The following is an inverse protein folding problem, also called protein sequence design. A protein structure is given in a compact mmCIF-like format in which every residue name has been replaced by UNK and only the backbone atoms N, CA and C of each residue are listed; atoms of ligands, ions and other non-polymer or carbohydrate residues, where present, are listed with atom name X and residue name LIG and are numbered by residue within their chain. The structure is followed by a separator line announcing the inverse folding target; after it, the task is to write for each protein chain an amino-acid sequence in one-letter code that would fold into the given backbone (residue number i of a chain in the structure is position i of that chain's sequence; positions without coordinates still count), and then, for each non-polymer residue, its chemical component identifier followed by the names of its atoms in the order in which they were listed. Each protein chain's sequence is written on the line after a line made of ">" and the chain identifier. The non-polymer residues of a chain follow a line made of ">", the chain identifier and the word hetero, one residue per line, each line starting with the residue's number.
data_IF_728156332991
#
_entry.id   IF_728156332991
#
_cell.length_a   1.000
_cell.length_b   1.000
_cell.length_c   1.000
_cell.angle_alpha   90.00
_cell.angle_beta   90.00
_cell.angle_gamma   90.00
#
_symmetry.space_group_name_H-M   'P 1'
#
loop_
_entity.id
_entity.type
_entity.pdbx_description
1 polymer ?
#
# COMPACT_ATOMS: atom_id res chain seq x y z
N UNK A 1 -8.62 -46.07 30.94
CA UNK A 1 -8.59 -45.08 30.04
C UNK A 1 -7.44 -44.09 30.11
N UNK A 2 -7.05 -43.62 31.62
CA UNK A 2 -5.65 -43.20 31.89
C UNK A 2 -4.32 -42.98 30.85
N UNK A 3 -4.35 -44.64 30.71
CA UNK A 3 -3.18 -45.11 30.16
C UNK A 3 -3.36 -44.94 28.81
N UNK A 4 -4.42 -44.70 28.11
CA UNK A 4 -4.47 -44.94 26.50
C UNK A 4 -4.29 -43.46 25.93
N UNK A 5 -4.63 -42.47 26.81
CA UNK A 5 -4.66 -41.39 26.51
C UNK A 5 -2.93 -40.05 26.43
N UNK A 6 -2.23 -41.24 27.51
CA UNK A 6 -0.73 -40.97 27.98
C UNK A 6 0.43 -41.68 26.62
N UNK A 7 -0.17 -42.65 25.87
CA UNK A 7 0.41 -43.51 24.62
C UNK A 7 -0.01 -42.87 23.67
N UNK A 8 -1.31 -42.20 23.73
CA UNK A 8 -1.66 -41.26 22.03
C UNK A 8 -0.89 -40.48 22.05
N UNK A 9 -1.06 -39.27 23.74
CA UNK A 9 0.38 -38.23 23.06
C UNK A 9 1.68 -38.32 23.29
N UNK A 10 2.34 -39.65 24.13
CA UNK A 10 3.61 -39.82 23.49
C UNK A 10 3.70 -39.98 22.06
N UNK A 11 3.25 -40.69 21.22
CA UNK A 11 2.62 -41.46 19.92
C UNK A 11 3.11 -39.78 19.07
N UNK A 12 1.88 -38.63 19.74
CA UNK A 12 2.18 -37.59 18.76
C UNK A 12 2.82 -36.66 18.94
N UNK A 13 3.36 -36.59 20.66
CA UNK A 13 4.64 -35.94 20.20
C UNK A 13 6.51 -36.43 19.51
N UNK A 14 6.09 -38.08 19.41
CA UNK A 14 7.15 -38.79 18.80
C UNK A 14 7.22 -38.70 16.97
N UNK A 15 5.89 -38.23 16.66
CA UNK A 15 5.31 -38.03 15.20
C UNK A 15 5.98 -36.66 14.87
N UNK A 16 5.50 -35.66 16.02
CA UNK A 16 5.94 -34.19 15.84
C UNK A 16 7.50 -34.21 15.95
N UNK A 17 8.33 -34.96 16.39
CA UNK A 17 9.70 -35.25 16.53
C UNK A 17 10.62 -35.53 15.60
N UNK A 18 9.69 -36.61 14.90
CA UNK A 18 10.31 -37.16 13.64
C UNK A 18 9.73 -36.06 12.46
N UNK A 19 9.02 -35.83 12.56
CA UNK A 19 8.58 -34.83 11.71
C UNK A 19 9.76 -33.48 11.35
N UNK A 20 9.89 -32.52 12.53
CA UNK A 20 10.76 -31.58 12.92
C UNK A 20 12.33 -32.05 12.23
N UNK A 21 12.58 -33.10 12.89
CA UNK A 21 14.10 -34.08 12.47
C UNK A 21 14.00 -34.10 10.94
N UNK A 22 12.52 -34.89 10.13
CA UNK A 22 13.15 -34.77 8.73
C UNK A 22 12.88 -33.94 8.08
N UNK A 23 12.29 -32.81 8.97
CA UNK A 23 12.32 -30.62 7.88
C UNK A 23 13.38 -30.44 7.95
N UNK A 24 14.52 -30.42 9.31
CA UNK A 24 15.33 -30.23 9.30
C UNK A 24 16.88 -31.05 8.37
N UNK A 25 16.56 -32.54 8.30
CA UNK A 25 17.60 -33.07 7.56
C UNK A 25 17.01 -33.02 6.01
N UNK A 26 16.05 -32.94 5.60
CA UNK A 26 15.41 -32.72 4.60
C UNK A 26 16.02 -31.30 3.68
N UNK A 27 16.12 -30.10 4.90
CA UNK A 27 16.77 -28.78 4.44
C UNK A 27 18.28 -29.04 4.09
N UNK A 28 18.65 -30.31 4.87
CA UNK A 28 20.13 -30.72 4.77
C UNK A 28 20.11 -30.89 3.22
N UNK A 29 19.69 -31.36 2.64
CA UNK A 29 19.61 -32.39 0.97
C UNK A 29 19.33 -31.31 0.25
N UNK A 30 18.76 -30.39 0.57
CA UNK A 30 18.19 -29.72 -1.07
C UNK A 30 18.70 -28.42 -0.51
N UNK A 31 20.38 -28.00 -0.13
CA UNK A 31 21.13 -27.42 -0.34
C UNK A 31 22.38 -27.67 -1.32
N UNK A 32 22.59 -28.57 -1.59
CA UNK A 32 22.92 -29.00 -2.36
C UNK A 32 23.06 -28.82 -4.44
N UNK A 33 21.87 -28.21 -4.84
CA UNK A 33 21.44 -28.14 -6.07
C UNK A 33 21.96 -26.38 -6.53
N UNK A 34 22.13 -25.91 -5.46
CA UNK A 34 21.84 -24.43 -6.03
C UNK A 34 23.85 -24.20 -5.97
N UNK A 35 24.15 -23.88 -7.26
CA UNK A 35 25.24 -23.12 -7.29
C UNK A 35 25.46 -21.64 -7.16
N UNK A 36 25.49 -21.35 -6.42
CA UNK A 36 25.75 -19.97 -5.90
C UNK A 36 25.56 -19.34 -4.88
N UNK A 37 26.39 -18.42 -4.35
CA UNK A 37 26.52 -18.00 -2.76
C UNK A 37 24.75 -17.47 -2.56
N UNK A 38 24.03 -17.77 -1.86
CA UNK A 38 22.64 -16.97 -1.11
C UNK A 38 22.94 -15.74 0.12
N UNK A 39 22.33 -14.69 0.13
CA UNK A 39 22.33 -13.64 0.87
C UNK A 39 22.51 -14.16 2.32
N UNK A 40 22.95 -13.77 3.28
CA UNK A 40 23.10 -13.80 4.99
C UNK A 40 21.78 -13.67 5.40
N UNK A 41 21.04 -14.90 6.36
CA UNK A 41 19.81 -15.01 7.09
C UNK A 41 20.50 -14.98 8.39
N UNK A 42 19.31 -14.68 9.30
CA UNK A 42 19.22 -15.03 10.67
C UNK A 42 18.79 -16.73 10.93
N UNK A 43 18.78 -16.89 12.05
CA UNK A 43 18.62 -18.70 12.39
C UNK A 43 16.94 -18.50 11.65
N UNK A 44 16.54 -19.67 11.31
CA UNK A 44 15.34 -19.84 11.05
C UNK A 44 14.56 -20.54 11.97
N UNK A 45 13.17 -20.57 12.95
CA UNK A 45 12.63 -21.75 13.22
C UNK A 45 11.88 -23.07 12.40
N UNK A 46 11.58 -23.75 12.72
CA UNK A 46 10.86 -24.86 11.78
C UNK A 46 9.36 -24.20 11.87
N UNK A 47 9.21 -24.40 10.34
CA UNK A 47 7.75 -24.23 10.21
C UNK A 47 7.60 -22.68 9.86
N UNK A 48 7.44 -22.17 11.02
CA UNK A 48 7.51 -20.59 10.84
C UNK A 48 8.59 -19.31 10.57
N UNK A 49 9.63 -19.95 10.18
CA UNK A 49 11.03 -19.51 9.50
C UNK A 49 11.73 -18.49 10.63
N UNK A 50 11.00 -17.17 9.83
CA UNK A 50 11.88 -16.13 10.41
C UNK A 50 10.49 -15.02 10.69
N UNK A 51 8.92 -15.59 11.13
CA UNK A 51 7.89 -14.63 10.88
C UNK A 51 8.11 -14.06 12.57
N UNK A 52 8.74 -14.82 13.59
CA UNK A 52 9.13 -14.23 14.87
C UNK A 52 9.36 -13.15 14.63
N UNK A 53 10.35 -12.73 14.15
CA UNK A 53 11.35 -12.05 14.17
C UNK A 53 10.75 -10.50 13.66
N UNK A 54 9.47 -10.08 13.10
CA UNK A 54 9.03 -8.95 12.76
C UNK A 54 8.10 -8.49 13.45
N UNK A 55 8.29 -8.93 14.80
CA UNK A 55 7.07 -8.03 15.24
C UNK A 55 7.84 -7.12 16.42
N UNK A 56 7.28 -6.17 16.84
CA UNK A 56 6.05 -5.99 16.89
C UNK A 56 5.87 -5.10 15.33
N UNK A 57 6.68 -4.32 15.01
CA UNK A 57 6.62 -3.22 13.58
C UNK A 57 7.98 -3.77 12.94
N UNK A 58 6.99 -4.59 11.45
CA UNK A 58 7.94 -5.04 10.45
C UNK A 58 8.87 -4.28 10.10
N UNK A 59 8.68 -3.54 9.58
CA UNK A 59 9.70 -2.05 9.56
C UNK A 59 10.66 -2.01 10.17
N UNK A 60 10.33 -1.66 11.10
CA UNK A 60 11.32 -1.54 12.15
C UNK A 60 12.56 -2.57 12.90
N UNK A 61 11.43 -4.32 12.70
CA UNK A 61 12.22 -5.25 13.19
C UNK A 61 13.46 -5.88 12.04
N UNK A 62 13.48 -4.83 10.72
CA UNK A 62 13.64 -5.81 9.78
C UNK A 62 14.82 -4.22 9.21
N UNK A 63 15.13 -3.14 9.85
CA UNK A 63 16.21 -2.50 9.71
C UNK A 63 17.29 -2.93 11.15
N UNK A 64 16.78 -3.64 12.80
CA UNK A 64 17.63 -3.75 13.41
C UNK A 64 18.17 -5.18 12.72
N UNK A 65 17.57 -6.14 11.80
CA UNK A 65 17.95 -7.21 11.10
C UNK A 65 19.55 -6.73 10.22
N UNK A 66 18.94 -5.51 9.46
CA UNK A 66 20.10 -5.46 8.43
C UNK A 66 21.52 -5.23 9.17
N UNK A 67 21.37 -4.07 10.53
CA UNK A 67 22.28 -3.92 11.03
C UNK A 67 23.48 -5.09 11.45
N UNK A 68 23.02 -5.99 11.82
CA UNK A 68 23.44 -7.60 12.07
C UNK A 68 24.33 -8.50 10.75
N UNK A 69 22.92 -8.33 9.75
CA UNK A 69 23.59 -9.26 8.42
C UNK A 69 23.92 -8.64 7.45
N UNK A 70 24.03 -7.15 7.27
CA UNK A 70 24.01 -6.33 6.25
C UNK A 70 22.58 -5.89 5.79
N UNK A 71 22.89 -4.57 4.14
CA UNK A 71 21.85 -4.59 3.77
C UNK A 71 20.93 -5.26 3.09
N UNK A 72 21.57 -6.14 2.77
CA UNK A 72 20.89 -7.70 1.87
C UNK A 72 20.94 -8.71 2.76
N UNK A 73 20.34 -8.85 2.94
CA UNK A 73 20.06 -10.43 3.87
C UNK A 73 18.68 -11.24 2.80
N UNK A 74 18.45 -12.42 3.32
CA UNK A 74 17.43 -13.58 3.31
C UNK A 74 16.74 -13.64 4.57
N UNK A 75 15.36 -13.60 4.54
CA UNK A 75 14.38 -14.69 5.08
C UNK A 75 13.72 -15.65 4.46
N UNK A 76 13.08 -17.07 5.55
CA UNK A 76 11.64 -17.46 5.35
C UNK A 76 11.02 -16.89 5.78
N UNK A 77 9.65 -16.61 5.67
CA UNK A 77 8.60 -16.31 6.65
C UNK A 77 7.45 -17.62 6.31
N UNK A 78 7.70 -18.24 7.09
CA UNK A 78 6.87 -19.88 6.81
C UNK A 78 7.53 -20.28 5.56
N UNK A 79 6.81 -20.62 4.53
CA UNK A 79 7.35 -21.72 3.23
C UNK A 79 7.80 -20.37 2.38
N UNK A 80 7.52 -19.23 2.78
CA UNK A 80 8.00 -17.88 1.54
C UNK A 80 9.13 -17.35 1.58
N UNK A 81 10.09 -17.52 0.45
CA UNK A 81 11.68 -17.21 0.72
C UNK A 81 11.63 -15.94 0.42
N UNK A 82 12.01 -14.88 0.76
CA UNK A 82 12.20 -13.22 1.05
C UNK A 82 13.87 -12.70 1.29
N UNK A 83 13.85 -11.53 0.30
CA UNK A 83 15.22 -10.82 0.64
C UNK A 83 14.70 -9.18 1.27
N UNK A 84 15.37 -8.73 1.70
CA UNK A 84 15.17 -7.50 2.33
C UNK A 84 16.67 -6.71 1.94
N UNK A 85 16.03 -5.19 1.49
CA UNK A 85 16.72 -4.25 1.15
C UNK A 85 16.74 -3.26 1.82
N UNK A 86 18.27 -2.87 2.32
CA UNK A 86 17.94 -1.76 3.47
C UNK A 86 18.72 -0.78 3.34
N UNK A 87 19.43 -0.90 2.56
CA UNK A 87 19.95 0.59 1.29
C UNK A 87 19.56 0.91 0.14
N UNK A 88 20.02 2.68 0.39
CA UNK A 88 19.65 2.64 -1.16
C UNK A 88 20.03 2.45 -2.58
N UNK A 89 21.85 1.23 -2.76
CA UNK A 89 22.22 1.35 -3.51
C UNK A 89 21.80 -0.29 -3.85
N UNK A 90 21.23 -0.80 -2.94
CA UNK A 90 20.36 -2.18 -2.62
C UNK A 90 19.27 -2.09 -3.36
N UNK A 91 18.46 -1.43 -2.82
CA UNK A 91 17.19 -1.03 -3.42
C UNK A 91 17.57 -0.60 -5.22
N UNK A 92 18.28 0.61 -5.33
CA UNK A 92 18.53 0.51 -6.96
C UNK A 92 18.98 -0.58 -7.76
N UNK A 93 19.42 -1.76 -6.88
CA UNK A 93 19.85 -2.63 -7.79
C UNK A 93 18.26 -3.51 -8.25
N UNK A 94 17.40 -3.65 -7.45
CA UNK A 94 16.66 -4.31 -7.21
C UNK A 94 15.43 -3.58 -8.22
N UNK A 95 15.47 -2.01 -7.48
CA UNK A 95 14.00 -1.80 -8.27
C UNK A 95 14.50 -0.61 -9.57
N UNK A 96 16.11 -0.34 -10.38
CA UNK A 96 16.47 0.14 -11.64
C UNK A 96 17.21 -1.24 -11.91
N UNK A 97 18.25 -1.58 -11.75
CA UNK A 97 18.93 -2.33 -12.40
C UNK A 97 18.18 -3.33 -12.79
N UNK A 98 17.44 -3.86 -11.77
CA UNK A 98 16.83 -5.52 -12.65
C UNK A 98 15.54 -5.14 -12.53
N UNK A 99 14.78 -4.23 -12.36
CA UNK A 99 13.51 -4.11 -12.29
C UNK A 99 12.28 -4.59 -13.38
N UNK A 100 12.52 -5.72 -14.61
CA UNK A 100 11.82 -5.99 -15.05
C UNK A 100 12.49 -7.26 -14.46
N UNK A 101 12.57 -7.97 -13.71
CA UNK A 101 12.51 -9.54 -12.98
C UNK A 101 12.03 -8.87 -11.70
N UNK A 102 11.86 -7.63 -10.86
CA UNK A 102 11.18 -7.21 -10.01
C UNK A 102 9.71 -6.75 -10.38
N UNK A 103 9.05 -6.66 -11.27
CA UNK A 103 8.21 -6.11 -11.99
C UNK A 103 6.82 -5.85 -10.84
N UNK A 104 6.93 -7.71 -10.78
CA UNK A 104 5.81 -8.46 -10.35
C UNK A 104 5.82 -7.86 -8.53
N UNK A 105 4.17 -8.23 -8.04
CA UNK A 105 3.73 -7.56 -7.05
C UNK A 105 3.59 -9.47 -6.33
N UNK A 106 3.93 -9.63 -5.25
CA UNK A 106 3.29 -10.81 -4.17
C UNK A 106 2.06 -10.49 -3.96
N UNK A 107 1.11 -11.70 -4.46
CA UNK A 107 -0.56 -11.06 -4.05
C UNK A 107 -1.13 -11.83 -2.75
N UNK A 108 -1.42 -10.93 -1.72
CA UNK A 108 -1.92 -11.64 -0.78
C UNK A 108 -3.43 -11.61 -0.24
N UNK A 109 -3.67 -12.78 0.05
CA UNK A 109 -4.81 -13.60 -0.26
C UNK A 109 -6.10 -12.96 -0.02
N UNK A 110 -6.05 -11.21 1.31
CA UNK A 110 -6.61 -10.57 1.28
C UNK A 110 -7.28 -9.87 -0.16
N UNK A 111 -5.81 -9.65 -1.08
CA UNK A 111 -6.28 -8.43 -1.93
C UNK A 111 -6.64 -9.08 -2.89
N UNK A 112 -6.51 -10.41 -2.95
CA UNK A 112 -6.93 -11.64 -4.12
C UNK A 112 -8.31 -11.53 -4.07
N UNK A 113 -9.03 -11.83 -2.59
CA UNK A 113 -10.00 -12.07 -2.83
C UNK A 113 -11.10 -10.47 -3.00
N UNK A 114 -10.57 -9.69 -2.40
CA UNK A 114 -11.12 -7.81 -2.79
C UNK A 114 -11.09 -7.27 -3.88
N UNK A 115 -9.99 -7.89 -4.70
CA UNK A 115 -9.80 -7.39 -6.37
C UNK A 115 -10.36 -8.45 -7.73
N UNK A 116 -11.24 -9.12 -7.09
CA UNK A 116 -12.00 -10.21 -7.96
C UNK A 116 -11.06 -10.97 -8.71
N UNK A 117 -9.86 -11.69 -7.45
CA UNK A 117 -9.02 -12.84 -8.22
C UNK A 117 -7.73 -11.60 -9.29
N UNK A 118 -7.76 -11.06 -8.20
CA UNK A 118 -6.22 -10.07 -9.24
C UNK A 118 -6.69 -9.18 -10.20
N UNK A 119 -8.16 -9.11 -10.05
CA UNK A 119 -8.37 -8.18 -11.66
C UNK A 119 -8.41 -6.77 -11.67
N UNK A 120 -7.35 -6.28 -10.31
CA UNK A 120 -7.05 -4.97 -10.46
C UNK A 120 -6.10 -4.75 -11.41
N UNK A 121 -5.12 -3.76 -11.65
CA UNK A 121 -4.13 -3.31 -12.02
C UNK A 121 -2.69 -3.37 -11.42
N UNK A 122 -3.02 -2.44 -9.73
CA UNK A 122 -1.73 -2.73 -9.13
C UNK A 122 -1.38 -3.70 -8.81
N UNK A 123 -1.74 -5.29 -8.74
CA UNK A 123 -1.25 -6.18 -8.26
C UNK A 123 -1.15 -7.23 -9.20
N UNK A 124 -1.89 -6.46 -10.32
CA UNK A 124 -1.08 -7.18 -11.62
C UNK A 124 -0.23 -7.79 -12.22
N UNK A 125 0.33 -8.73 -13.18
CA UNK A 125 1.49 -9.05 -13.55
C UNK A 125 2.13 -8.31 -14.08
N UNK A 126 2.61 -7.88 -14.92
CA UNK A 126 3.69 -6.82 -15.87
C UNK A 126 3.31 -8.07 -17.11
N UNK A 127 2.25 -7.39 -18.06
CA UNK A 127 1.94 -7.75 -19.28
C UNK A 127 1.47 -6.41 -19.96
N UNK A 128 0.67 -6.81 -20.82
CA UNK A 128 -0.68 -6.11 -21.48
C UNK A 128 -1.52 -5.22 -20.71
N UNK A 129 -2.00 -6.14 -19.99
CA UNK A 129 -3.47 -5.28 -19.18
C UNK A 129 -2.76 -4.13 -18.86
N UNK A 130 -1.52 -4.81 -17.76
CA UNK A 130 -1.09 -3.37 -16.74
C UNK A 130 -0.19 -2.09 -17.35
N UNK A 131 0.12 -2.31 -18.81
CA UNK A 131 0.75 -1.63 -19.43
C UNK A 131 -0.54 -0.59 -20.06
N UNK A 132 -1.71 -1.00 -20.47
CA UNK A 132 -2.96 -0.89 -20.90
C UNK A 132 -3.65 0.47 -19.52
N UNK A 133 -3.93 -0.67 -18.54
CA UNK A 133 -4.46 0.34 -17.41
C UNK A 133 -3.68 1.35 -16.83
N UNK A 134 -2.08 1.05 -16.64
CA UNK A 134 -1.52 2.18 -16.59
C UNK A 134 -1.40 3.40 -17.30
N UNK A 135 -1.51 3.31 -18.49
CA UNK A 135 -1.63 4.30 -19.48
C UNK A 135 -3.13 5.40 -19.52
N UNK A 136 -4.01 4.13 -18.84
CA UNK A 136 -5.32 4.96 -19.25
C UNK A 136 -5.28 5.46 -17.51
N UNK A 137 -4.55 5.19 -16.66
CA UNK A 137 -4.75 5.73 -15.47
C UNK A 137 -4.05 7.51 -15.74
N UNK A 138 -2.97 7.18 -16.11
CA UNK A 138 -2.02 8.40 -16.46
C UNK A 138 -2.74 9.55 -17.39
N UNK A 139 -3.40 9.22 -18.41
CA UNK A 139 -4.38 9.93 -19.76
C UNK A 139 -5.40 10.59 -19.02
N UNK A 140 -6.36 9.28 -18.11
CA UNK A 140 -7.48 9.94 -17.78
C UNK A 140 -7.86 10.33 -16.35
N UNK A 141 -6.63 9.95 -15.39
CA UNK A 141 -6.99 10.89 -14.00
C UNK A 141 -5.87 11.37 -13.55
N UNK A 142 -4.50 11.29 -13.94
CA UNK A 142 -3.51 11.88 -13.58
C UNK A 142 -2.91 12.95 -14.33
N UNK A 143 -3.59 12.99 -15.72
CA UNK A 143 -2.43 13.97 -16.68
C UNK A 143 -2.73 15.27 -16.50
N UNK A 144 -2.09 16.33 -16.56
CA UNK A 144 -1.62 17.48 -16.18
C UNK A 144 -3.67 18.29 -16.31
N UNK A 145 -4.12 18.19 -17.77
CA UNK A 145 -4.69 19.06 -18.12
C UNK A 145 -6.36 18.39 -17.38
N UNK A 146 -6.15 17.09 -17.22
CA UNK A 146 -6.91 16.49 -16.00
C UNK A 146 -6.60 17.34 -14.45
N UNK A 147 -5.92 17.10 -14.45
CA UNK A 147 -5.23 17.88 -12.57
C UNK A 147 -5.54 19.13 -12.92
N UNK A 148 -5.17 20.20 -13.92
CA UNK A 148 -5.74 21.52 -13.89
C UNK A 148 -7.04 21.65 -13.90
N UNK A 149 -8.34 20.41 -14.61
CA UNK A 149 -9.82 20.50 -14.50
C UNK A 149 -10.00 20.32 -13.55
N UNK A 150 -9.26 19.58 -12.36
CA UNK A 150 -9.78 19.42 -11.01
C UNK A 150 -9.57 19.97 -10.12
N UNK A 151 -8.61 21.46 -10.43
CA UNK A 151 -8.15 22.24 -9.82
C UNK A 151 -9.63 23.25 -8.94
N UNK A 152 -10.74 23.23 -9.00
CA UNK A 152 -11.99 24.37 -8.69
C UNK A 152 -12.24 23.17 -7.53
N UNK A 153 -12.84 21.52 -7.96
CA UNK A 153 -12.94 21.27 -7.00
C UNK A 153 -12.12 20.89 -5.38
N UNK A 154 -10.92 20.39 -6.15
CA UNK A 154 -9.94 20.49 -5.28
C UNK A 154 -9.88 21.91 -4.08
N UNK A 155 -10.04 23.06 -4.50
CA UNK A 155 -10.48 23.87 -3.91
C UNK A 155 -11.35 23.67 -3.01
N UNK A 156 -12.69 23.55 -3.40
CA UNK A 156 -13.97 23.47 -2.87
C UNK A 156 -13.51 22.59 -1.36
N UNK A 157 -12.98 21.41 -1.75
CA UNK A 157 -13.17 20.32 -0.45
C UNK A 157 -12.46 20.98 0.53
N UNK A 158 -11.24 21.63 -0.01
CA UNK A 158 -9.95 21.99 1.00
C UNK A 158 -10.87 23.45 1.53
N UNK A 159 -11.27 24.10 0.73
CA UNK A 159 -12.08 25.32 1.82
C UNK A 159 -13.12 24.76 3.30
N UNK A 160 -14.09 24.16 1.89
CA UNK A 160 -14.70 23.25 3.04
C UNK A 160 -14.59 22.49 4.40
N UNK A 161 -13.23 21.90 4.42
CA UNK A 161 -12.55 21.36 5.54
C UNK A 161 -11.61 22.55 6.11
N UNK A 162 -11.35 23.81 5.81
CA UNK A 162 -10.81 24.85 6.79
C UNK A 162 -11.90 25.56 7.44
N UNK A 163 -13.14 25.50 6.41
CA UNK A 163 -14.42 26.36 7.65
C UNK A 163 -14.94 24.86 8.70
N UNK A 164 -14.84 24.10 7.95
CA UNK A 164 -15.09 23.10 9.33
C UNK A 164 -14.27 23.05 10.76
N UNK A 165 -13.08 23.23 10.44
CA UNK A 165 -11.93 22.99 11.28
C UNK A 165 -12.46 24.53 12.13
N UNK A 166 -12.48 25.88 11.32
CA UNK A 166 -12.62 26.57 11.90
C UNK A 166 -14.05 26.92 12.92
N UNK A 167 -14.98 26.17 12.40
CA UNK A 167 -16.22 26.46 13.01
C UNK A 167 -16.18 25.76 14.45
N UNK A 168 -15.13 24.30 14.61
CA UNK A 168 -15.18 23.64 15.66
C UNK A 168 -13.92 24.50 16.86
N UNK A 169 -13.15 24.85 15.97
CA UNK A 169 -12.08 25.96 17.27
C UNK A 169 -12.80 26.89 17.81
N UNK A 170 -13.52 27.54 17.14
CA UNK A 170 -14.75 29.09 17.60
C UNK A 170 -15.63 28.07 18.48
N UNK A 171 -16.17 26.98 18.69
CA UNK A 171 -16.87 26.28 19.48
C UNK A 171 -16.07 25.73 20.42
N UNK A 172 -14.36 25.99 20.61
CA UNK A 172 -13.69 24.93 21.69
C UNK A 172 -13.83 23.68 21.55
N UNK A 173 -14.04 23.20 20.53
CA UNK A 173 -14.29 21.96 20.51
C UNK A 173 -12.81 21.14 19.76
N UNK A 174 -12.40 19.69 20.19
CA UNK A 174 -11.14 19.02 19.14
C UNK A 174 -11.85 18.70 18.01
N UNK A 175 -10.56 18.46 17.07
CA UNK A 175 -11.31 18.08 15.94
C UNK A 175 -9.95 16.80 15.63
N UNK A 176 -10.68 16.11 15.05
CA UNK A 176 -9.83 14.95 14.74
C UNK A 176 -9.58 15.20 13.11
N UNK A 177 -8.28 15.50 12.89
CA UNK A 177 -7.63 16.39 11.54
C UNK A 177 -7.44 15.10 11.35
N UNK A 178 -6.94 14.17 11.38
CA UNK A 178 -6.92 12.26 10.41
C UNK A 178 -7.79 12.74 9.65
N UNK A 179 -9.60 12.35 10.14
CA UNK A 179 -10.66 11.85 9.80
C UNK A 179 -10.98 13.10 8.68
N UNK A 180 -10.81 14.23 9.01
CA UNK A 180 -10.73 15.49 8.45
C UNK A 180 -10.03 15.56 6.59
N UNK A 181 -8.98 15.10 7.03
CA UNK A 181 -7.44 15.16 5.92
C UNK A 181 -7.90 13.71 4.67
N UNK A 182 -8.78 12.59 5.57
CA UNK A 182 -9.15 11.44 4.93
C UNK A 182 -10.40 11.80 3.99
N UNK A 183 -11.04 12.50 4.96
CA UNK A 183 -12.77 13.11 4.27
C UNK A 183 -12.31 13.93 2.90
N UNK A 184 -10.85 15.18 2.89
CA UNK A 184 -11.01 15.76 1.88
C UNK A 184 -10.37 15.40 0.66
N UNK A 185 -9.68 14.11 0.87
CA UNK A 185 -8.85 13.62 0.00
C UNK A 185 -10.02 12.42 -0.60
N UNK A 186 -10.93 11.47 0.14
CA UNK A 186 -12.04 10.86 -0.54
C UNK A 186 -12.71 11.27 -1.54
N UNK A 187 -13.30 12.87 -1.17
CA UNK A 187 -13.86 13.64 -1.63
C UNK A 187 -13.26 13.74 -3.05
N UNK A 188 -12.20 14.09 -3.04
CA UNK A 188 -11.90 14.48 -4.34
C UNK A 188 -11.52 13.57 -5.06
N UNK A 189 -11.03 12.20 -4.83
CA UNK A 189 -10.75 10.81 -5.62
C UNK A 189 -12.63 10.37 -5.96
N UNK A 190 -13.68 10.53 -4.93
CA UNK A 190 -14.90 10.19 -5.47
C UNK A 190 -15.13 10.94 -6.72
N UNK A 191 -15.05 12.47 -6.54
CA UNK A 191 -15.37 12.78 -8.03
C UNK A 191 -14.77 12.64 -9.10
N UNK A 192 -13.64 12.72 -8.87
CA UNK A 192 -12.55 12.42 -10.62
C UNK A 192 -12.84 10.89 -10.70
N UNK A 193 -13.19 10.04 -10.14
CA UNK A 193 -13.30 9.00 -10.52
C UNK A 193 -14.84 8.60 -10.77
N UNK A 194 -15.94 8.76 -10.23
CA UNK A 194 -17.11 8.63 -10.48
C UNK A 194 -18.39 10.22 -10.15
N UNK A 195 -17.15 10.95 -10.63
CA UNK A 195 -18.82 12.58 -10.87
C UNK A 195 -19.14 12.55 -9.26
N UNK A 196 -18.99 11.52 -8.36
CA UNK A 196 -19.93 11.99 -7.62
C UNK A 196 -19.17 11.91 -6.17
N UNK A 197 -19.71 12.85 -4.97
CA UNK A 197 -19.30 13.02 -3.39
C UNK A 197 -19.79 11.43 -2.88
N UNK A 198 -19.19 11.17 -2.13
CA UNK A 198 -19.03 9.73 -1.81
C UNK A 198 -19.47 10.52 -0.09
N UNK A 199 -19.57 11.44 -0.02
CA UNK A 199 -20.30 12.68 1.32
C UNK A 199 -21.54 13.14 1.22
N UNK A 200 -22.60 12.65 0.59
CA UNK A 200 -23.55 13.20 0.10
C UNK A 200 -24.34 13.52 1.47
N UNK A 201 -24.20 12.89 2.34
CA UNK A 201 -24.65 12.53 3.68
C UNK A 201 -23.73 12.31 4.65
N UNK A 202 -23.82 13.13 5.76
CA UNK A 202 -22.48 12.21 7.35
C UNK A 202 -22.57 11.19 7.15
N UNK A 203 -23.82 10.31 7.47
CA UNK A 203 -23.79 8.38 7.10
C UNK A 203 -22.72 7.98 6.12
N UNK A 204 -22.94 8.73 4.93
CA UNK A 204 -22.71 7.97 3.36
C UNK A 204 -20.91 8.28 3.42
N UNK A 205 -20.83 9.56 4.31
CA UNK A 205 -19.13 9.86 4.27
C UNK A 205 -18.25 8.65 5.12
N UNK A 206 -19.34 8.56 6.38
CA UNK A 206 -18.57 7.66 7.17
C UNK A 206 -18.56 6.08 6.95
N UNK A 207 -19.20 6.12 6.14
CA UNK A 207 -19.19 4.54 5.41
C UNK A 207 -18.07 4.46 4.63
N UNK A 208 -17.94 5.31 3.73
CA UNK A 208 -16.69 4.94 2.76
C UNK A 208 -15.80 5.29 3.80
N UNK A 209 -15.86 6.09 4.52
CA UNK A 209 -14.37 5.93 5.47
C UNK A 209 -13.85 4.55 6.28
N UNK A 210 -15.32 4.35 6.88
CA UNK A 210 -15.09 2.74 7.42
C UNK A 210 -14.46 1.64 6.31
N UNK A 211 -15.15 1.79 4.85
CA UNK A 211 -14.86 0.96 4.32
C UNK A 211 -13.33 1.34 3.80
N UNK A 212 -13.03 2.14 3.69
CA UNK A 212 -11.50 2.50 3.20
C UNK A 212 -10.20 2.03 4.60
N UNK A 213 -11.03 2.46 5.44
CA UNK A 213 -10.28 2.14 6.88
C UNK A 213 -9.94 0.43 7.01
N UNK A 214 -10.97 -0.34 6.57
CA UNK A 214 -11.41 -1.74 6.92
C UNK A 214 -10.30 -2.30 5.93
N UNK A 215 -10.16 -1.69 4.88
CA UNK A 215 -9.58 -2.10 3.43
C UNK A 215 -7.99 -2.24 4.02
N UNK A 216 -7.57 -1.06 4.44
CA UNK A 216 -6.42 -1.13 4.81
C UNK A 216 -5.66 -1.94 6.11
N UNK A 217 -6.88 -1.96 6.99
CA UNK A 217 -6.36 -2.58 7.98
C UNK A 217 -6.43 -4.40 7.37
N UNK A 218 -7.37 -4.55 6.62
CA UNK A 218 -7.11 -6.09 6.48
C UNK A 218 -6.16 -6.45 5.59
N UNK A 219 -5.66 -5.74 4.15
CA UNK A 219 -4.74 -5.86 3.18
C UNK A 219 -3.56 -5.48 4.01
N UNK A 220 -3.57 -4.95 5.28
CA UNK A 220 -1.89 -4.65 5.64
C UNK A 220 -2.17 -5.29 7.18
N UNK A 221 -2.74 -6.19 7.38
CA UNK A 221 -2.63 -7.14 8.74
C UNK A 221 -1.67 -8.62 7.98
N UNK A 222 -0.73 -8.70 8.88
CA UNK A 222 -0.18 -10.14 8.76
C UNK A 222 -1.58 -11.44 8.60
N UNK A 223 -1.33 -11.85 7.59
CA UNK A 223 -2.11 -13.24 7.11
C UNK A 223 -1.73 -14.54 7.66
N UNK A 224 -1.49 -14.96 8.51
CA UNK A 224 -1.08 -16.81 7.95
C UNK A 224 -1.10 -17.26 6.95
N UNK A 225 -2.57 -17.32 6.48
CA UNK A 225 -2.44 -17.89 5.17
C UNK A 225 -2.00 -17.69 3.99
N UNK A 226 -1.05 -16.78 3.90
CA UNK A 226 -0.11 -15.71 2.87
C UNK A 226 1.29 -16.90 2.94
N UNK A 227 1.48 -17.14 4.35
CA UNK A 227 2.57 -17.92 4.87
C UNK A 227 3.11 -19.02 5.21
N UNK A 228 1.94 -19.90 5.68
CA UNK A 228 1.99 -21.33 6.08
C UNK A 228 1.37 -22.19 5.27
N UNK A 229 1.59 -22.99 4.28
CA UNK A 229 0.55 -23.72 3.43
C UNK A 229 -0.11 -24.60 4.19
N UNK A 230 -0.68 -24.38 5.01
CA UNK A 230 -1.29 -25.80 5.85
C UNK A 230 -2.87 -24.88 6.58
N UNK A 231 -2.23 -23.43 6.31
CA UNK A 231 -3.58 -22.64 7.06
C UNK A 231 -4.59 -21.71 6.17
N UNK A 232 -4.17 -22.15 4.83
CA UNK A 232 -5.08 -21.50 3.60
C UNK A 232 -5.99 -21.81 3.55
N UNK A 233 -6.54 -22.88 3.83
CA UNK A 233 -7.97 -22.95 4.46
C UNK A 233 -8.47 -23.14 5.78
N UNK A 234 -8.20 -22.78 6.76
CA UNK A 234 -8.14 -22.53 8.01
C UNK A 234 -8.36 -20.85 8.67
N UNK A 235 -9.55 -20.61 8.39
CA UNK A 235 -9.36 -18.99 8.72
C UNK A 235 -9.03 -18.65 10.00
N UNK A 236 -7.65 -19.05 10.63
CA UNK A 236 -7.56 -18.73 11.95
C UNK A 236 -7.87 -17.33 12.79
N UNK A 237 -7.85 -16.47 11.86
CA UNK A 237 -8.02 -15.09 12.40
C UNK A 237 -8.99 -14.49 12.28
N UNK A 238 -10.07 -15.47 11.56
CA UNK A 238 -11.68 -14.54 10.95
C UNK A 238 -11.41 -13.28 10.42
N UNK A 239 -10.78 -13.25 9.17
CA UNK A 239 -10.65 -12.63 8.40
C UNK A 239 -11.76 -12.81 6.81
N UNK A 240 -11.53 -14.24 6.53
CA UNK A 240 -12.79 -14.66 5.43
C UNK A 240 -14.08 -13.77 5.43
N UNK A 241 -14.68 -14.04 6.95
CA UNK A 241 -16.02 -13.56 6.88
C UNK A 241 -16.13 -11.92 6.54
N UNK A 242 -15.22 -11.00 7.58
CA UNK A 242 -14.27 -9.28 7.26
C UNK A 242 -14.61 -9.34 5.93
N UNK A 243 -13.48 -10.45 4.94
CA UNK A 243 -13.50 -9.66 4.04
C UNK A 243 -14.37 -9.67 2.73
N UNK A 244 -15.40 -11.11 3.15
CA UNK A 244 -17.01 -11.17 2.60
C UNK A 244 -17.91 -9.91 2.62
N UNK A 245 -17.87 -10.05 3.86
CA UNK A 245 -18.59 -8.42 4.24
C UNK A 245 -18.04 -6.91 3.91
N UNK A 246 -16.74 -6.89 3.64
CA UNK A 246 -16.13 -5.72 2.94
C UNK A 246 -16.39 -5.87 1.39
N UNK A 247 -16.26 -6.56 0.77
CA UNK A 247 -16.39 -6.94 -0.42
C UNK A 247 -18.16 -6.57 -0.99
N UNK A 248 -18.83 -7.32 -0.19
CA UNK A 248 -20.47 -7.17 -0.49
C UNK A 248 -20.69 -5.95 -0.91
N UNK A 249 -20.64 -4.96 0.61
CA UNK A 249 -20.68 -3.89 0.85
C UNK A 249 -20.07 -2.91 -0.43
N UNK A 250 -18.59 -2.81 -0.65
CA UNK A 250 -18.10 -2.37 -1.96
C UNK A 250 -19.15 -2.66 -3.13
N UNK A 251 -19.49 -4.24 -3.48
CA UNK A 251 -19.77 -4.61 -4.59
C UNK A 251 -20.80 -3.35 -4.64
N UNK A 252 -22.43 -3.87 -3.58
CA UNK A 252 -22.99 -3.27 -3.57
C UNK A 252 -23.11 -1.86 -4.12
N UNK A 253 -22.68 -1.09 -3.37
CA UNK A 253 -21.77 0.65 -3.90
C UNK A 253 -21.75 0.45 -5.30
N UNK A 254 -20.85 -0.25 -5.51
CA UNK A 254 -20.24 -0.68 -7.02
C UNK A 254 -21.46 -0.18 -8.28
N UNK A 255 -22.32 -1.17 -7.85
CA UNK A 255 -23.49 -1.71 -9.01
C UNK A 255 -23.79 -0.60 -9.19
N UNK A 256 -24.77 0.01 -8.07
CA UNK A 256 -25.09 1.39 -7.98
C UNK A 256 -25.15 2.18 -8.74
N UNK A 257 -23.74 3.08 -8.47
CA UNK A 257 -23.25 3.88 -9.12
C UNK A 257 -22.72 3.72 -10.57
N UNK A 258 -22.70 2.40 -11.07
CA UNK A 258 -22.72 1.93 -12.41
C UNK A 258 -23.69 2.25 -13.47
N UNK A 259 -25.22 1.56 -12.49
CA UNK A 259 -26.16 1.56 -13.25
C UNK A 259 -26.84 3.18 -13.34
N UNK A 260 -26.53 4.29 -12.58
CA UNK A 260 -26.27 5.47 -12.28
C UNK A 260 -25.93 5.87 -14.06
N UNK A 261 -24.58 5.41 -13.98
CA UNK A 261 -24.07 6.06 -14.90
C UNK A 261 -24.20 5.62 -16.34
N UNK A 262 -24.80 4.32 -16.45
CA UNK A 262 -24.95 3.59 -17.64
C UNK A 262 -26.57 4.14 -17.73
N UNK A 263 -27.37 4.57 -17.06
CA UNK A 263 -28.95 5.01 -16.81
C UNK A 263 -29.23 6.54 -17.65
N UNK A 264 -27.94 7.54 -17.85
CA UNK A 264 -27.48 8.63 -18.50
C UNK A 264 -27.64 9.84 -17.09
N UNK A 265 -27.78 9.26 -15.99
CA UNK A 265 -27.63 10.29 -15.14
C UNK A 265 -25.80 11.01 -15.16
N UNK A 266 -25.30 10.47 -15.41
CA UNK A 266 -24.07 11.24 -15.74
C UNK A 266 -23.83 12.33 -15.91
N UNK A 267 -22.82 13.47 -15.35
CA UNK A 267 -22.71 14.78 -15.81
C UNK A 267 -22.32 15.21 -17.53
N UNK A 268 -22.24 16.65 -17.55
CA UNK A 268 -22.39 17.05 -18.80
C UNK A 268 -20.37 16.36 -19.38
N UNK A 269 -19.67 16.51 -18.22
CA UNK A 269 -18.09 16.09 -18.18
C UNK A 269 -17.92 14.36 -17.77
N UNK A 270 -17.17 13.66 -18.67
CA UNK A 270 -17.43 12.24 -18.21
C UNK A 270 -15.99 12.42 -17.20
N UNK A 271 -17.05 11.77 -16.32
CA UNK A 271 -15.17 11.22 -15.50
C UNK A 271 -14.54 9.56 -15.48
N UNK A 272 -13.77 9.04 -14.70
CA UNK A 272 -12.87 7.93 -15.30
C UNK A 272 -13.75 6.82 -15.13
N UNK A 273 -15.51 6.47 -14.57
CA UNK A 273 -15.82 5.15 -14.61
C UNK A 273 -16.68 5.60 -16.23
N UNK A 274 -17.30 6.79 -16.55
CA UNK A 274 -17.60 7.06 -17.70
C UNK A 274 -16.77 6.08 -19.04
N UNK A 275 -15.32 6.88 -19.15
CA UNK A 275 -14.29 6.51 -19.67
C UNK A 275 -14.48 4.77 -19.61
N UNK A 276 -13.87 4.34 -18.49
CA UNK A 276 -14.04 2.91 -18.36
C UNK A 276 -14.97 1.56 -18.90
N UNK A 277 -16.62 2.45 -18.50
CA UNK A 277 -17.18 1.97 -19.54
C UNK A 277 -17.44 2.26 -20.67
N UNK A 278 -16.88 2.92 -21.36
CA UNK A 278 -17.11 3.19 -23.21
C UNK A 278 -16.23 1.98 -23.47
N UNK A 279 -14.75 1.90 -22.92
CA UNK A 279 -13.79 1.10 -23.39
C UNK A 279 -14.48 -0.45 -23.11
N UNK A 280 -15.14 -0.65 -21.85
CA UNK A 280 -16.32 -2.08 -22.08
C UNK A 280 -16.83 -2.63 -22.93
N UNK A 281 -17.94 -1.34 -23.62
CA UNK A 281 -18.78 -1.43 -24.66
C UNK A 281 -18.01 -1.33 -26.37
N UNK A 282 -16.39 -0.58 -26.37
CA UNK A 282 -15.58 -0.77 -27.37
C UNK A 282 -15.36 -1.94 -27.57
N UNK A 283 -15.88 -2.44 -29.15
CA UNK A 283 -15.41 -3.68 -29.86
C UNK A 283 -14.51 -3.75 -30.37
N UNK A 284 -13.36 -2.63 -30.63
CA UNK A 284 -12.41 -2.26 -31.20
C UNK A 284 -11.25 -2.15 -29.91
N UNK A 285 -11.64 -2.27 -28.90
CA UNK A 285 -10.41 -1.98 -28.00
C UNK A 285 -9.48 -3.20 -27.69
N UNK A 286 -8.22 -2.80 -27.57
CA UNK A 286 -6.93 -3.53 -27.35
C UNK A 286 -7.38 -4.54 -26.11
N UNK A 287 -7.58 -3.97 -25.37
CA UNK A 287 -8.03 -4.89 -23.41
C UNK A 287 -9.48 -4.93 -23.53
N UNK A 288 -10.19 -5.80 -23.58
CA UNK A 288 -11.68 -5.96 -23.02
C UNK A 288 -11.68 -5.91 -21.42
N UNK A 289 -12.40 -5.24 -21.26
CA UNK A 289 -12.82 -4.58 -20.18
C UNK A 289 -13.93 -5.71 -19.33
N UNK A 290 -13.90 -6.40 -18.06
CA UNK A 290 -14.83 -7.01 -17.40
C UNK A 290 -15.68 -5.81 -16.65
N UNK A 291 -16.45 -6.38 -15.81
CA UNK A 291 -17.16 -5.20 -14.75
C UNK A 291 -16.06 -5.42 -13.73
N UNK A 292 -15.92 -6.63 -13.18
CA UNK A 292 -14.99 -6.72 -12.32
C UNK A 292 -13.51 -5.75 -12.09
N UNK A 293 -12.95 -6.37 -13.39
CA UNK A 293 -11.34 -5.00 -13.88
C UNK A 293 -12.06 -3.67 -13.51
N UNK A 294 -13.11 -3.25 -13.91
CA UNK A 294 -13.42 -1.57 -13.78
C UNK A 294 -13.42 -1.57 -12.50
N UNK A 295 -14.15 -2.46 -11.58
CA UNK A 295 -14.72 -2.12 -10.15
C UNK A 295 -13.13 -2.31 -9.05
N UNK A 296 -12.49 -3.56 -9.65
CA UNK A 296 -10.91 -3.95 -9.31
C UNK A 296 -10.08 -2.46 -8.88
N UNK A 297 -10.17 -1.94 -10.40
CA UNK A 297 -9.44 -0.70 -10.62
C UNK A 297 -10.13 0.41 -9.61
N UNK A 298 -11.51 1.20 -9.81
CA UNK A 298 -12.06 1.85 -8.78
C UNK A 298 -11.27 1.86 -7.28
N UNK A 299 -11.57 0.54 -7.19
CA UNK A 299 -10.47 0.02 -5.53
C UNK A 299 -8.92 0.23 -5.65
N UNK A 300 -8.76 0.25 -6.56
CA UNK A 300 -7.14 0.80 -6.40
C UNK A 300 -6.77 2.34 -6.05
N UNK A 301 -7.49 2.50 -7.34
CA UNK A 301 -7.66 4.28 -6.66
C UNK A 301 -8.31 4.81 -5.77
N UNK A 302 -9.26 4.13 -4.79
CA UNK A 302 -9.72 4.33 -3.68
C UNK A 302 -8.96 4.22 -2.82
N UNK A 303 -8.13 3.30 -2.75
CA UNK A 303 -7.38 2.59 -1.66
C UNK A 303 -6.06 3.12 -1.67
N UNK A 304 -5.55 3.31 -2.67
CA UNK A 304 -4.17 4.24 -2.74
C UNK A 304 -3.97 5.85 -2.60
N UNK A 305 -5.36 6.72 -3.32
CA UNK A 305 -5.13 8.18 -3.11
C UNK A 305 -5.96 8.65 -1.88
N UNK A 306 -6.63 7.86 -1.20
CA UNK A 306 -7.49 8.39 -0.11
C UNK A 306 -6.60 8.27 1.23
N UNK A 307 -5.60 7.37 1.51
CA UNK A 307 -5.30 7.29 2.94
C UNK A 307 -3.47 7.99 2.86
N UNK A 308 -2.73 7.82 1.65
CA UNK A 308 -1.51 7.93 1.70
C UNK A 308 -1.56 9.29 1.58
N UNK A 309 -2.16 10.43 1.10
CA UNK A 309 -1.63 11.74 1.53
C UNK A 309 -2.53 12.38 2.56
N UNK A 310 -3.59 11.80 2.84
CA UNK A 310 -4.23 12.12 4.42
C UNK A 310 -2.80 11.81 5.46
N UNK A 311 -2.15 10.65 5.59
CA UNK A 311 -1.55 10.27 6.50
C UNK A 311 -0.02 11.00 6.26
N UNK A 312 0.44 11.41 5.12
CA UNK A 312 1.61 12.62 5.02
C UNK A 312 1.34 13.72 5.46
N UNK A 313 0.43 14.55 5.30
CA UNK A 313 0.04 15.64 6.10
C UNK A 313 -0.37 15.50 7.31
N UNK A 314 -0.97 14.80 8.11
CA UNK A 314 -0.69 14.25 9.21
C UNK A 314 0.51 14.21 9.89
N UNK A 315 1.45 13.33 9.46
CA UNK A 315 2.75 13.41 9.92
C UNK A 315 3.79 14.67 9.63
N UNK A 316 2.98 15.62 8.13
CA UNK A 316 3.67 16.55 8.52
C UNK A 316 3.01 17.75 9.72
N UNK A 317 2.12 17.79 10.18
CA UNK A 317 1.61 18.73 10.91
C UNK A 317 1.70 17.99 12.45
N UNK A 318 2.01 17.13 12.52
CA UNK A 318 2.99 16.05 13.99
C UNK A 318 4.37 16.84 14.47
N UNK A 319 4.73 16.87 12.81
CA UNK A 319 6.30 17.40 13.52
C UNK A 319 6.06 19.12 13.24
N UNK A 320 5.60 19.38 12.61
CA UNK A 320 5.64 21.05 12.96
C UNK A 320 4.94 21.34 14.21
N UNK A 321 4.32 20.45 14.69
CA UNK A 321 4.10 20.94 16.27
C UNK A 321 4.99 20.82 17.45
N UNK A 322 5.51 19.43 16.65
CA UNK A 322 6.91 19.25 18.09
C UNK A 322 8.07 19.93 17.47
N UNK A 323 7.98 20.95 16.08
CA UNK A 323 9.96 21.58 15.94
C UNK A 323 8.82 23.26 15.43
N UNK A 324 8.44 23.95 16.65
CA UNK A 324 8.23 25.39 16.43
C UNK A 324 8.87 26.05 15.88
N UNK A 325 10.25 26.00 16.04
CA UNK A 325 10.98 26.49 15.22
C UNK A 325 10.86 26.22 13.69
N UNK A 326 10.85 25.41 12.93
CA UNK A 326 10.08 25.00 11.43
C UNK A 326 9.18 25.89 11.05
N UNK A 327 7.95 25.50 11.91
CA UNK A 327 6.77 25.65 11.87
C UNK A 327 6.53 27.35 11.16
N UNK A 328 7.64 28.38 12.43
CA UNK A 328 7.52 29.49 12.23
C UNK A 328 8.49 29.90 11.04
N UNK A 329 9.14 29.33 10.24
CA UNK A 329 9.74 30.01 9.58
C UNK A 329 8.91 29.55 7.93
N UNK A 330 8.22 28.29 7.85
CA UNK A 330 7.49 28.00 6.74
C UNK A 330 6.31 28.69 6.80
N UNK A 331 5.46 29.91 8.34
CA UNK A 331 4.73 30.42 8.27
C UNK A 331 5.34 32.16 7.43
N UNK A 332 6.63 31.77 7.93
CA UNK A 332 7.23 33.40 7.41
C UNK A 332 7.50 33.28 5.98
N UNK A 333 8.09 32.45 5.27
CA UNK A 333 8.11 32.00 4.03
C UNK A 333 6.65 32.00 3.11
N UNK A 334 5.44 31.83 3.67
CA UNK A 334 3.94 31.78 3.37
C UNK A 334 3.69 33.41 3.33
N UNK A 335 4.24 33.93 4.52
CA UNK A 335 3.62 35.35 4.18
C UNK A 335 3.92 36.01 3.26
N UNK A 336 5.53 36.07 3.59
CA UNK A 336 6.02 36.71 2.27
C UNK A 336 5.68 36.28 0.92
N UNK A 337 5.48 35.06 0.28
CA UNK A 337 5.40 34.96 -0.75
C UNK A 337 3.70 35.46 -0.99
N UNK A 338 2.86 35.33 -0.28
CA UNK A 338 1.32 34.93 -0.48
C UNK A 338 0.75 35.99 0.46
N UNK A 339 1.21 36.75 1.16
CA UNK A 339 0.95 37.62 2.14
C UNK A 339 -0.31 36.78 3.59
N UNK A 340 -1.15 37.43 3.59
CA UNK A 340 -1.81 37.16 4.98
C UNK A 340 -3.24 37.51 4.25
N UNK A 341 -3.58 38.08 3.14
CA UNK A 341 -5.02 38.09 2.92
C UNK A 341 -6.04 37.43 1.85
N UNK A 342 -5.02 36.16 1.78
CA UNK A 342 -5.40 35.17 0.94
C UNK A 342 -5.11 33.36 1.21
N UNK A 343 -5.44 32.33 0.72
CA UNK A 343 -5.12 31.26 1.15
C UNK A 343 -4.33 31.17 -0.25
N UNK A 344 -3.31 30.14 0.58
CA UNK A 344 -2.26 29.94 -0.76
C UNK A 344 -2.82 29.12 -1.84
N UNK A 345 -2.77 28.85 -2.88
CA UNK A 345 -3.12 28.42 -4.46
C UNK A 345 -1.67 27.55 -4.29
N UNK A 346 -2.57 26.42 -5.87
CA UNK A 346 -1.30 25.26 -6.19
C UNK A 346 -0.28 26.54 -6.74
N UNK A 347 -0.72 27.67 -7.43
CA UNK A 347 0.25 28.25 -8.11
C UNK A 347 1.27 29.31 -7.42
N UNK A 348 1.17 28.71 -6.05
CA UNK A 348 2.20 29.12 -5.53
C UNK A 348 3.14 28.54 -4.77
N UNK A 349 2.98 27.15 -5.16
CA UNK A 349 3.76 26.19 -4.63
C UNK A 349 5.00 25.85 -4.79
N UNK A 350 5.30 26.51 -6.54
CA UNK A 350 7.19 26.85 -6.82
C UNK A 350 7.51 27.75 -6.06
N UNK A 351 6.96 28.73 -5.81
CA UNK A 351 7.53 30.03 -4.77
C UNK A 351 7.75 29.60 -3.59
N UNK A 352 7.58 28.48 -2.89
CA UNK A 352 7.27 27.92 -1.14
C UNK A 352 8.43 26.50 -1.08
N UNK A 353 9.75 27.25 -1.36
CA UNK A 353 10.80 26.02 -1.62
C UNK A 353 10.99 25.30 0.13
N UNK A 354 10.87 26.02 0.80
CA UNK A 354 11.09 25.37 2.47
C UNK A 354 9.76 24.61 2.46
N UNK A 355 8.22 24.66 2.67
CA UNK A 355 7.27 23.97 2.34
C UNK A 355 7.84 22.88 1.35
N UNK A 356 8.10 22.89 0.42
CA UNK A 356 8.30 21.94 -0.30
C UNK A 356 9.44 20.86 0.57
N UNK A 357 10.43 21.40 0.95
CA UNK A 357 11.26 20.57 1.75
C UNK A 357 10.38 19.70 2.43
N UNK A 358 10.00 20.54 3.80
CA UNK A 358 9.40 19.92 4.90
C UNK A 358 8.44 18.92 4.37
N UNK A 359 7.51 19.06 3.42
CA UNK A 359 6.85 17.97 2.59
C UNK A 359 7.68 16.55 2.21
N UNK A 360 8.80 16.95 1.69
CA UNK A 360 9.37 15.92 0.94
C UNK A 360 10.46 15.27 1.85
N UNK A 361 10.81 15.99 3.22
CA UNK A 361 11.44 15.44 4.76
C UNK A 361 10.46 14.45 5.27
N UNK A 362 8.79 14.90 5.55
CA UNK A 362 8.46 14.09 5.92
C UNK A 362 7.86 12.92 5.02
N UNK A 363 7.77 13.04 4.33
CA UNK A 363 7.33 11.47 3.19
C UNK A 363 8.95 10.71 3.13
N UNK A 364 10.08 10.99 3.31
CA UNK A 364 10.99 10.20 3.52
C UNK A 364 10.91 9.94 5.21
N UNK A 365 10.77 10.67 6.09
CA UNK A 365 11.16 10.33 7.81
C UNK A 365 9.77 9.04 7.92
N UNK A 366 8.65 9.73 7.37
CA UNK A 366 7.38 9.06 7.63
C UNK A 366 6.44 8.82 6.41
N UNK A 367 7.16 7.34 5.75
CA UNK A 367 6.29 7.28 4.09
C UNK A 367 5.46 6.11 4.88
N UNK A 368 4.29 6.82 3.93
CA UNK A 368 3.06 5.93 3.96
C UNK A 368 3.18 3.80 3.44
N UNK A 369 3.66 4.33 3.23
CA UNK A 369 4.23 2.77 2.27
C UNK A 369 5.88 2.27 2.88
N UNK A 370 6.29 1.95 4.24
CA UNK A 370 7.54 1.63 4.85
C UNK A 370 8.11 1.19 4.35
N UNK A 371 7.33 0.26 3.58
CA UNK A 371 8.24 -1.18 2.79
C UNK A 371 7.31 -1.83 1.36
N UNK A 372 8.39 -1.63 0.49
CA UNK A 372 7.68 -1.85 -0.67
C UNK A 372 7.80 -3.19 -1.07
N UNK A 373 7.12 -3.85 -1.70
CA UNK A 373 7.03 -5.39 -1.79
C UNK A 373 6.93 -5.98 -3.11
N UNK A 374 8.32 -6.59 -3.75
CA UNK A 374 8.30 -7.04 -5.41
C UNK A 374 8.39 -8.71 -5.41
N UNK A 375 7.99 -8.96 -6.47
CA UNK A 375 8.06 -10.45 -6.51
C UNK A 375 9.51 -11.11 -7.73
N UNK A 376 10.14 -11.85 -7.73
CA UNK A 376 11.51 -12.10 -8.61
C UNK A 376 10.62 -13.02 -9.82
N UNK A 377 10.28 -12.92 -11.15
CA UNK A 377 9.94 -13.57 -12.12
C UNK A 377 10.74 -14.39 -12.16
N UNK A 378 11.61 -14.92 -12.29
CA UNK A 378 12.85 -15.75 -12.66
C UNK A 378 14.38 -15.40 -11.76
N UNK A 379 15.33 -16.59 -11.78
CA UNK A 379 16.42 -16.33 -11.15
C UNK A 379 17.72 -15.25 -11.65
N UNK A 380 17.44 -14.53 -10.15
CA UNK A 380 18.82 -13.62 -11.30
C UNK A 380 20.08 -13.52 -9.97
N UNK A 381 20.95 -12.87 -9.83
CA UNK A 381 21.71 -12.87 -9.15
C UNK A 381 22.17 -11.05 -8.95
N UNK A 382 22.44 -10.51 -7.92
CA UNK A 382 22.23 -9.02 -7.50
C UNK A 382 23.48 -9.21 -6.43
N UNK A 383 24.28 -8.73 -6.31
CA UNK A 383 25.91 -8.27 -5.76
C UNK A 383 26.35 -9.33 -5.54
N UNK A 384 26.64 -10.64 -6.73
CA UNK A 384 26.79 -11.89 -6.51
C UNK A 384 26.86 -13.02 -5.40
N UNK A 385 24.91 -12.54 -5.21
CA UNK A 385 24.01 -13.44 -4.75
C UNK A 385 23.22 -14.17 -5.28
N UNK A 386 22.75 -15.07 -5.11
CA UNK A 386 21.85 -15.72 -6.02
C UNK A 386 20.36 -15.43 -5.77
N UNK A 387 19.90 -15.00 -6.48
CA UNK A 387 18.60 -14.63 -5.62
C UNK A 387 17.16 -15.83 -6.76
N UNK A 388 16.63 -16.93 -6.10
CA UNK A 388 15.66 -17.64 -6.89
C UNK A 388 14.28 -17.14 -7.34
N UNK A 389 13.69 -17.38 -8.35
CA UNK A 389 12.24 -16.76 -9.05
C UNK A 389 11.30 -16.78 -7.64
N UNK A 390 10.52 -16.52 -7.56
CA UNK A 390 9.03 -16.24 -6.71
C UNK A 390 10.25 -15.50 -5.49
N UNK A 391 11.13 -15.11 -5.08
CA UNK A 391 11.10 -14.48 -4.19
C UNK A 391 10.81 -13.23 -3.87
N UNK A 392 9.89 -13.42 -2.93
CA UNK A 392 9.69 -11.77 -2.66
C UNK A 392 10.73 -10.69 -1.79
N UNK A 393 10.77 -9.59 -2.55
CA UNK A 393 11.42 -8.50 -2.15
C UNK A 393 11.05 -7.61 -1.20
N UNK A 394 11.75 -7.10 0.07
CA UNK A 394 11.00 -6.32 0.53
C UNK A 394 11.98 -4.97 0.93
N UNK A 395 11.79 -4.19 0.15
CA UNK A 395 12.75 -2.56 0.24
C UNK A 395 11.86 -1.48 1.46
N UNK A 396 12.89 -1.46 2.12
CA UNK A 396 12.72 -0.82 3.49
C UNK A 396 12.93 0.19 3.18
N UNK A 397 12.31 1.15 3.28
CA UNK A 397 11.92 2.38 2.32
C UNK A 397 12.34 3.66 3.68
N UNK A 398 11.41 2.81 5.26
CA UNK A 398 11.49 3.47 6.11
C UNK A 398 13.07 3.75 7.05
N UNK A 399 13.79 2.78 6.60
CA UNK A 399 15.17 2.34 6.84
C UNK A 399 16.17 3.22 6.14
N UNK A 400 15.48 3.14 4.30
CA UNK A 400 17.01 3.79 3.96
C UNK A 400 16.27 5.19 4.38
N UNK A 401 15.08 6.28 4.53
CA UNK A 401 15.03 7.46 4.64
C UNK A 401 15.52 7.81 6.20
N UNK A 402 15.88 7.11 6.64
CA UNK A 402 16.84 7.51 8.44
C UNK A 402 18.47 7.20 8.17
N UNK A 403 19.14 6.94 6.58
CA UNK A 403 20.61 6.26 6.87
C UNK A 403 20.90 7.82 7.10
N UNK A 404 22.17 7.70 7.58
CA UNK A 404 22.46 9.04 8.38
C UNK A 404 24.19 9.02 7.19
N UNK A 405 23.97 8.80 6.06
CA UNK A 405 24.69 8.93 4.81
C UNK A 405 24.00 9.08 4.06
N UNK A 406 23.17 9.32 3.95
CA UNK A 406 21.95 9.95 2.91
C UNK A 406 22.55 11.53 2.48
N UNK A 407 22.74 12.64 3.74
CA UNK A 407 22.95 13.71 3.50
C UNK A 407 24.34 14.20 3.07
N UNK A 408 25.13 13.28 3.40
CA UNK A 408 26.43 13.37 2.69
C UNK A 408 26.42 14.19 1.45
N UNK A 409 27.10 15.19 0.67
CA UNK A 409 27.21 15.72 -0.79
C UNK A 409 28.07 14.97 -0.90
N UNK A 410 27.73 13.87 -1.99
CA UNK A 410 29.42 13.75 -2.78
C UNK A 410 29.54 14.45 -3.78
#
# INVERSE_FOLDING_TARGET
>A
MATFQSYAGLISLLCITITIIKTLLGKSKRRGSLQGRLPPAPLALPIIGHLHLLAPIPHQALHKLAGRHGPLFRLSLGSVPCVVASSPETAREFLKTHDSVFSDRPVPAAVDYLTYGSADFFFAPYGPYWKFMKKLCVSELLGGRILDRMLPLRRDEIGRSLQRTRNRAEAGEPMDVGGELIRVANNVISVMAMGERCSGGADEADWVRKLVAETAELTGKFNLSDYVWFCKRLDLQGFGKRLEDLRERFDSMMERIIEEHVGGNGGEVKDLLDVLLDIKEDQDSEIKLTRENIKAFIWDIFAAGTESSAITTEWAMAELINHPEILNRARKEIDSVVGKSRLVQESDIPDLPYLQAIVKETMMLHPAAPLIMRESSRDCEIQGYKIPARTRLFVNVWAIGRDPNLDQPN
#
